data_IF_954504843981
#
_entry.id   IF_954504843981
#
_cell.length_a   1.000
_cell.length_b   1.000
_cell.length_c   1.000
_cell.angle_alpha   90.00
_cell.angle_beta   90.00
_cell.angle_gamma   90.00
#
_symmetry.space_group_name_H-M   'P 1'
#
loop_
_entity.id
_entity.type
_entity.pdbx_description
1 polymer ?
#
# COMPACT_ATOMS: atom_id res chain seq x y z
N UNK A 1 48.09 -29.80 -22.00
CA UNK A 1 47.07 -30.19 -21.28
C UNK A 1 45.81 -29.25 -21.09
N UNK A 2 45.26 -28.57 -22.09
CA UNK A 2 44.00 -27.80 -21.22
C UNK A 2 42.59 -28.26 -20.63
N UNK A 3 42.28 -28.87 -20.02
CA UNK A 3 40.75 -29.11 -19.66
C UNK A 3 39.93 -27.70 -19.64
N UNK A 4 38.87 -28.09 -20.49
CA UNK A 4 37.48 -27.28 -20.69
C UNK A 4 36.63 -27.56 -19.82
N UNK A 5 36.19 -27.05 -18.87
CA UNK A 5 35.24 -27.41 -17.64
C UNK A 5 34.47 -26.63 -18.79
N UNK A 6 33.46 -27.53 -19.50
CA UNK A 6 31.85 -26.83 -19.97
C UNK A 6 30.98 -27.15 -18.68
N UNK A 7 31.03 -25.44 -17.98
CA UNK A 7 30.21 -25.99 -17.19
C UNK A 7 28.37 -25.19 -17.85
N UNK A 8 27.88 -26.28 -18.08
CA UNK A 8 26.47 -26.26 -18.74
C UNK A 8 25.45 -25.22 -17.68
N UNK A 9 25.51 -23.94 -18.26
CA UNK A 9 24.62 -22.96 -17.56
C UNK A 9 23.31 -23.49 -18.21
N UNK A 10 22.58 -24.23 -17.02
CA UNK A 10 20.62 -24.44 -16.96
C UNK A 10 20.40 -23.19 -17.03
N UNK A 11 20.30 -22.62 -18.73
CA UNK A 11 18.96 -21.76 -18.69
C UNK A 11 18.24 -22.38 -17.94
N UNK A 12 17.81 -21.40 -16.50
CA UNK A 12 16.03 -21.31 -16.27
C UNK A 12 15.13 -21.55 -17.02
N UNK A 13 14.43 -22.20 -17.84
CA UNK A 13 12.99 -22.58 -18.56
C UNK A 13 11.92 -21.43 -17.69
N UNK A 14 12.14 -19.66 -17.65
CA UNK A 14 10.85 -19.28 -17.43
C UNK A 14 9.47 -19.55 -18.12
N UNK A 15 8.91 -20.54 -16.66
CA UNK A 15 7.48 -20.93 -17.40
C UNK A 15 6.81 -20.13 -17.65
N UNK A 16 6.84 -19.11 -18.78
CA UNK A 16 5.85 -18.31 -18.93
C UNK A 16 4.48 -19.03 -19.00
N UNK A 17 3.96 -19.61 -18.08
CA UNK A 17 2.86 -19.91 -17.89
C UNK A 17 1.81 -18.97 -17.12
N UNK A 18 0.58 -18.48 -17.14
CA UNK A 18 -0.48 -18.26 -16.18
C UNK A 18 -0.10 -18.92 -15.07
N UNK A 19 -0.12 -18.58 -13.91
CA UNK A 19 -0.28 -19.20 -12.32
C UNK A 19 -1.45 -19.90 -12.40
N UNK A 20 -1.84 -21.41 -12.15
CA UNK A 20 -3.03 -21.81 -11.94
C UNK A 20 -3.37 -21.25 -10.51
N UNK A 21 -4.77 -21.67 -10.35
CA UNK A 21 -5.45 -21.16 -9.28
C UNK A 21 -5.05 -21.73 -7.95
N UNK A 22 -4.79 -23.24 -8.06
CA UNK A 22 -3.78 -23.73 -6.56
C UNK A 22 -2.17 -22.99 -6.11
N UNK A 23 -1.73 -22.60 -7.42
CA UNK A 23 -0.36 -21.73 -7.05
C UNK A 23 -0.60 -20.03 -5.96
N UNK A 24 -1.81 -19.91 -6.52
CA UNK A 24 -2.16 -18.72 -5.86
C UNK A 24 -2.57 -18.69 -4.41
N UNK A 25 -3.63 -19.83 -4.58
CA UNK A 25 -4.07 -20.04 -3.64
C UNK A 25 -2.87 -20.54 -2.10
N UNK A 26 -1.95 -21.12 -2.69
CA UNK A 26 -0.34 -21.49 -1.46
C UNK A 26 0.17 -20.00 -2.06
N UNK A 27 0.43 -19.63 -2.39
CA UNK A 27 1.18 -17.80 -2.27
C UNK A 27 -0.05 -17.24 -1.56
N UNK A 28 -1.20 -17.10 -1.52
CA UNK A 28 -1.72 -16.68 -0.78
C UNK A 28 -1.60 -16.92 0.84
N UNK A 29 -1.71 -18.16 0.87
CA UNK A 29 -1.21 -19.11 2.61
C UNK A 29 0.02 -18.48 2.59
N UNK A 30 1.29 -18.66 2.06
CA UNK A 30 2.68 -18.30 2.17
C UNK A 30 2.57 -16.98 2.53
N UNK A 31 1.63 -15.89 2.58
CA UNK A 31 1.42 -14.69 2.64
C UNK A 31 1.15 -14.39 3.60
N UNK A 32 0.04 -14.77 4.47
CA UNK A 32 -0.89 -15.41 5.78
C UNK A 32 0.12 -15.88 6.75
N UNK A 33 0.92 -16.70 6.32
CA UNK A 33 2.10 -17.13 7.58
C UNK A 33 2.84 -16.05 7.66
N UNK A 34 3.62 -15.53 6.37
CA UNK A 34 4.57 -15.00 6.62
C UNK A 34 3.83 -13.33 7.40
N UNK A 35 2.96 -12.68 7.24
CA UNK A 35 1.92 -11.53 8.09
C UNK A 35 2.06 -12.48 9.71
N UNK A 36 1.88 -13.27 10.19
CA UNK A 36 1.93 -14.05 11.30
C UNK A 36 3.50 -14.34 12.04
N UNK A 37 3.95 -14.44 11.58
CA UNK A 37 5.95 -14.82 11.56
C UNK A 37 6.78 -12.95 11.78
N UNK A 38 6.10 -12.18 10.91
CA UNK A 38 6.74 -11.04 11.04
C UNK A 38 5.62 -10.32 12.15
N UNK A 39 4.67 -10.93 12.80
CA UNK A 39 4.34 -10.46 14.25
C UNK A 39 2.86 -9.22 13.53
N UNK A 40 2.84 -9.45 12.26
CA UNK A 40 1.85 -8.29 11.54
C UNK A 40 0.66 -8.44 12.01
N UNK A 41 -0.10 -7.14 12.17
CA UNK A 41 -1.41 -7.16 12.57
C UNK A 41 -2.12 -6.64 11.45
N UNK A 42 -2.59 -6.63 10.07
CA UNK A 42 -3.52 -5.46 9.25
C UNK A 42 -4.29 -4.80 9.90
N UNK A 43 -5.05 -5.25 10.67
CA UNK A 43 -5.91 -4.98 11.42
C UNK A 43 -5.40 -3.95 13.11
N UNK A 44 -4.21 -3.65 12.85
CA UNK A 44 -3.32 -3.12 13.68
C UNK A 44 -2.13 -2.69 12.96
N UNK A 45 -2.05 -1.87 11.82
CA UNK A 45 -1.79 -0.61 11.71
C UNK A 45 -2.50 -0.30 12.74
N UNK A 46 -2.42 -0.30 14.29
CA UNK A 46 -2.85 0.19 15.49
C UNK A 46 -2.38 1.43 15.38
N UNK A 47 -3.52 2.68 15.17
CA UNK A 47 -3.57 3.86 14.87
C UNK A 47 -2.96 4.65 15.88
N UNK A 48 -2.24 3.23 16.95
CA UNK A 48 -0.53 3.70 18.15
C UNK A 48 0.17 4.61 16.49
N UNK A 49 -0.30 5.73 16.21
CA UNK A 49 0.73 6.62 15.28
C UNK A 49 1.98 6.76 15.94
N UNK A 50 1.67 6.58 17.10
CA UNK A 50 3.27 6.87 18.33
C UNK A 50 3.87 6.02 18.02
N UNK A 51 3.66 5.06 17.66
CA UNK A 51 4.93 3.65 17.79
C UNK A 51 4.87 3.09 16.18
N UNK A 52 4.72 4.03 15.30
CA UNK A 52 4.69 3.27 13.50
C UNK A 52 6.13 2.59 13.71
N UNK A 53 7.31 3.32 14.45
CA UNK A 53 8.95 2.88 13.46
C UNK A 53 9.17 1.75 14.79
N UNK A 54 8.28 0.91 15.45
CA UNK A 54 8.45 -0.47 15.64
C UNK A 54 7.70 -1.20 14.63
N UNK A 55 6.83 -0.48 13.83
CA UNK A 55 6.40 -1.37 12.66
C UNK A 55 7.34 -1.51 11.56
N UNK A 56 8.28 -0.61 11.54
CA UNK A 56 8.77 -0.36 10.07
C UNK A 56 9.83 -1.90 10.14
N UNK A 57 10.41 -2.55 11.01
CA UNK A 57 11.21 -3.84 10.94
C UNK A 57 10.38 -5.11 10.69
N UNK A 58 9.40 -5.07 11.39
CA UNK A 58 7.97 -6.17 10.38
C UNK A 58 7.55 -6.16 9.58
N UNK A 59 6.99 -4.92 8.99
CA UNK A 59 7.02 -4.24 7.94
C UNK A 59 8.17 -5.35 6.65
N UNK A 60 9.44 -4.91 6.70
CA UNK A 60 10.54 -5.25 5.99
C UNK A 60 10.80 -6.80 6.03
N UNK A 61 10.60 -7.33 7.26
CA UNK A 61 10.81 -8.78 7.36
C UNK A 61 9.45 -9.02 6.70
N UNK A 62 8.40 -8.77 6.73
CA UNK A 62 7.20 -9.14 5.65
C UNK A 62 7.37 -9.41 4.81
N UNK A 63 7.69 -8.18 3.99
CA UNK A 63 8.46 -8.14 2.39
C UNK A 63 9.26 -8.87 1.67
N UNK A 64 10.04 -9.16 2.77
CA UNK A 64 11.29 -9.96 2.73
C UNK A 64 10.36 -11.63 2.44
N UNK A 65 9.57 -11.60 2.92
CA UNK A 65 8.97 -13.07 3.31
C UNK A 65 8.31 -13.85 2.66
N UNK A 66 7.40 -12.49 1.74
CA UNK A 66 6.48 -12.63 0.64
C UNK A 66 6.94 -12.95 -0.28
N UNK A 67 7.90 -12.53 -0.89
CA UNK A 67 8.88 -12.10 -1.59
C UNK A 67 7.49 -11.29 -2.79
N UNK A 68 8.53 -11.17 -4.41
CA UNK A 68 7.21 -10.79 -5.42
C UNK A 68 6.42 -11.67 -5.59
N UNK A 69 5.14 -11.62 -5.52
CA UNK A 69 4.04 -11.98 -5.81
C UNK A 69 3.75 -12.49 -7.70
N UNK A 70 3.81 -13.64 -7.93
CA UNK A 70 3.48 -13.87 -9.35
C UNK A 70 1.91 -14.08 -9.95
N UNK A 71 0.90 -14.31 -8.73
CA UNK A 71 -0.42 -13.89 -8.98
C UNK A 71 -0.96 -12.97 -9.08
N UNK A 72 -2.10 -12.55 -10.08
CA UNK A 72 -2.13 -11.14 -10.28
C UNK A 72 -2.99 -10.79 -8.89
N UNK A 73 -3.82 -11.04 -8.52
CA UNK A 73 -4.92 -10.99 -7.32
C UNK A 73 -4.06 -10.73 -5.90
N UNK A 74 -2.79 -11.29 -5.50
CA UNK A 74 -2.00 -11.33 -4.78
C UNK A 74 -1.25 -10.48 -4.71
N UNK A 75 -0.62 -9.68 -5.93
CA UNK A 75 0.56 -8.80 -6.65
C UNK A 75 -0.33 -7.64 -6.25
N UNK A 76 -1.77 -7.32 -6.74
CA UNK A 76 -2.59 -6.79 -5.67
C UNK A 76 -2.66 -5.83 -4.52
N UNK A 77 -2.83 -6.85 -3.81
CA UNK A 77 -2.53 -7.09 -2.45
C UNK A 77 -1.76 -6.66 -1.89
N UNK A 78 -0.68 -7.22 -2.49
CA UNK A 78 0.81 -6.53 -1.74
C UNK A 78 0.94 -4.91 -2.03
N UNK A 79 0.87 -5.25 -3.33
CA UNK A 79 1.04 -3.50 -3.90
C UNK A 79 0.11 -2.68 -3.03
N UNK A 80 -1.26 -2.80 -2.82
CA UNK A 80 -2.10 -1.76 -1.97
C UNK A 80 -1.64 -2.08 -0.57
N UNK A 81 -0.87 -2.83 -0.17
CA UNK A 81 -0.33 -3.17 1.34
C UNK A 81 0.86 -2.26 1.46
N UNK A 82 1.99 -2.32 0.33
CA UNK A 82 2.36 -1.33 0.45
C UNK A 82 2.53 0.05 0.33
N UNK A 83 1.70 0.22 -0.39
CA UNK A 83 1.57 1.93 -0.49
C UNK A 83 0.61 2.52 0.57
N UNK A 84 -0.42 1.52 1.55
CA UNK A 84 -0.71 1.64 2.82
C UNK A 84 0.47 1.90 3.90
N UNK A 85 1.60 1.21 3.76
CA UNK A 85 2.32 1.14 5.01
C UNK A 85 2.68 2.59 4.90
N UNK A 86 3.51 3.16 3.50
CA UNK A 86 3.58 4.29 2.92
C UNK A 86 3.11 5.29 3.69
N UNK A 87 1.90 5.48 2.79
CA UNK A 87 0.98 6.89 3.55
C UNK A 87 1.15 6.46 4.80
N UNK A 88 1.54 5.11 5.86
CA UNK A 88 0.69 5.11 7.21
C UNK A 88 2.00 5.96 7.61
N UNK A 89 3.63 5.61 7.19
CA UNK A 89 4.65 5.76 8.02
C UNK A 89 5.16 7.90 7.83
N UNK A 90 4.82 8.44 6.71
CA UNK A 90 4.87 9.21 6.25
C UNK A 90 3.77 10.66 7.12
N UNK A 91 2.60 9.86 6.99
CA UNK A 91 1.34 10.75 7.86
C UNK A 91 1.88 10.45 8.84
N UNK A 92 2.46 9.40 10.08
CA UNK A 92 2.76 9.29 11.29
C UNK A 92 3.83 10.30 11.68
N UNK A 93 4.79 10.77 10.80
CA UNK A 93 5.79 11.51 11.05
C UNK A 93 6.02 12.79 11.11
N UNK A 94 4.91 13.58 10.13
CA UNK A 94 5.31 14.96 10.08
C UNK A 94 3.80 15.80 10.42
N UNK A 95 2.67 14.91 9.25
CA UNK A 95 1.77 16.29 9.17
C UNK A 95 0.82 15.60 10.34
N UNK A 96 0.62 14.60 11.17
CA UNK A 96 -0.27 14.35 12.16
C UNK A 96 -0.51 15.59 12.90
N UNK A 97 0.15 15.92 13.82
CA UNK A 97 0.13 17.21 15.14
C UNK A 97 -0.93 18.18 14.08
N UNK A 98 -0.76 18.88 12.75
CA UNK A 98 -0.87 19.74 11.81
C UNK A 98 -2.69 18.93 11.55
N UNK A 99 -2.64 17.93 11.14
CA UNK A 99 -3.67 17.43 10.73
C UNK A 99 -4.76 17.58 11.62
N UNK A 100 -4.15 16.84 12.84
CA UNK A 100 -4.97 16.68 13.91
C UNK A 100 -5.67 18.44 14.76
N UNK A 101 -5.13 19.27 14.02
CA UNK A 101 -5.73 20.70 14.67
C UNK A 101 -6.76 21.22 13.29
N UNK A 102 -6.11 21.07 12.29
CA UNK A 102 -6.83 21.53 10.95
C UNK A 102 -7.80 21.26 10.73
N UNK A 103 -8.85 20.44 11.53
CA UNK A 103 -10.43 20.14 11.48
C UNK A 103 -10.73 19.95 10.47
N UNK A 104 -10.70 19.31 9.79
CA UNK A 104 -10.59 18.29 8.18
C UNK A 104 -11.80 18.57 7.81
N UNK A 105 -12.63 17.38 8.59
CA UNK A 105 -14.20 17.05 8.53
C UNK A 105 -14.90 17.78 7.80
N UNK A 106 -14.86 18.72 7.72
CA UNK A 106 -15.75 19.84 6.44
C UNK A 106 -15.10 19.37 5.26
N UNK A 107 -14.18 18.88 4.75
CA UNK A 107 -13.66 18.45 3.37
C UNK A 107 -14.13 17.04 2.84
N UNK A 108 -14.75 16.58 3.75
CA UNK A 108 -15.07 15.12 3.65
C UNK A 108 -16.57 15.09 2.93
N UNK A 109 -16.11 13.74 1.32
CA UNK A 109 -16.87 13.94 0.71
C UNK A 109 -18.79 13.44 1.10
N UNK A 110 -19.45 14.11 0.67
CA UNK A 110 -21.19 12.87 0.51
C UNK A 110 -20.58 11.97 -0.45
N UNK A 111 -20.90 10.57 -0.23
CA UNK A 111 -20.72 9.67 -0.67
C UNK A 111 -19.46 8.89 -1.31
N UNK A 112 -19.56 8.41 -2.71
CA UNK A 112 -18.32 7.41 -2.99
C UNK A 112 -17.83 8.63 -4.01
N UNK A 113 -16.38 8.38 -3.87
CA UNK A 113 -15.45 9.34 -4.60
C UNK A 113 -14.87 8.80 -5.58
N UNK A 114 -14.49 9.02 -6.49
CA UNK A 114 -13.61 8.43 -7.68
C UNK A 114 -12.30 8.78 -7.68
N UNK A 115 -11.78 7.73 -7.58
CA UNK A 115 -10.42 7.34 -7.05
C UNK A 115 -9.50 8.95 -7.62
N UNK A 116 -9.77 9.41 -8.62
CA UNK A 116 -8.91 10.47 -9.40
C UNK A 116 -9.32 12.06 -9.14
N UNK A 117 -10.97 12.05 -8.42
CA UNK A 117 -11.15 13.26 -7.54
C UNK A 117 -10.08 13.77 -6.73
N UNK A 118 -9.19 14.85 -6.40
CA UNK A 118 -8.80 15.36 -6.00
C UNK A 118 -9.81 16.24 -5.01
N UNK A 119 -10.58 17.04 -4.95
CA UNK A 119 -11.07 17.85 -4.64
C UNK A 119 -11.00 17.49 -2.31
N UNK A 120 -10.90 16.16 -2.11
CA UNK A 120 -10.84 16.37 -1.03
C UNK A 120 -9.36 16.57 -0.15
N UNK A 121 -8.70 16.56 -1.14
CA UNK A 121 -6.99 16.57 -0.85
C UNK A 121 -6.48 17.84 -0.95
N UNK A 122 -7.49 18.32 -1.90
CA UNK A 122 -7.21 20.03 -2.17
C UNK A 122 -8.06 20.91 -1.14
N UNK A 123 -9.06 20.54 -0.92
CA UNK A 123 -9.65 21.23 0.52
C UNK A 123 -8.78 20.56 1.60
N UNK A 124 -8.16 19.57 1.85
CA UNK A 124 -6.96 19.62 3.15
C UNK A 124 -6.17 20.66 3.28
N UNK A 125 -5.68 20.64 1.71
CA UNK A 125 -4.21 21.53 2.02
C UNK A 125 -3.94 22.95 2.02
N UNK A 126 -5.51 22.81 1.75
CA UNK A 126 -5.86 24.57 1.75
C UNK A 126 -6.22 24.74 2.96
N UNK A 127 -6.88 24.42 3.78
CA UNK A 127 -7.05 24.09 5.20
C UNK A 127 -5.63 24.39 5.93
N UNK A 128 -4.73 23.36 5.76
CA UNK A 128 -3.27 23.43 6.32
C UNK A 128 -3.02 24.14 5.92
N UNK A 129 -3.12 25.10 4.80
CA UNK A 129 -2.07 26.10 4.46
C UNK A 129 -2.42 27.44 5.42
N UNK A 130 -3.57 27.61 5.49
CA UNK A 130 -4.44 28.64 6.48
C UNK A 130 -4.61 28.29 7.99
N UNK A 131 -3.71 27.07 8.55
CA UNK A 131 -3.76 26.38 9.59
C UNK A 131 -2.56 27.34 10.45
N UNK A 132 -2.50 27.78 11.28
CA UNK A 132 -1.28 28.47 12.28
C UNK A 132 -0.36 26.75 12.73
N UNK A 133 -1.51 26.15 13.00
CA UNK A 133 -0.77 24.92 13.48
C UNK A 133 0.18 23.91 12.48
N UNK A 134 0.52 24.13 11.36
CA UNK A 134 0.96 23.76 10.09
C UNK A 134 2.06 24.54 9.34
N UNK A 135 3.30 23.81 9.36
CA UNK A 135 4.09 24.30 9.07
C UNK A 135 4.23 24.01 6.91
N UNK A 136 5.11 24.58 6.27
CA UNK A 136 5.14 24.41 4.84
C UNK A 136 5.64 23.03 4.24
N UNK A 137 6.46 22.16 5.73
CA UNK A 137 6.91 20.92 5.80
C UNK A 137 5.90 20.21 5.71
N UNK A 138 5.01 20.36 6.56
CA UNK A 138 3.75 19.32 6.98
C UNK A 138 2.70 19.18 5.71
N UNK A 139 2.92 20.68 5.06
CA UNK A 139 1.97 20.64 3.83
C UNK A 139 2.44 20.34 2.55
N UNK A 140 3.59 20.30 2.52
CA UNK A 140 4.27 19.34 1.40
C UNK A 140 4.42 18.36 1.35
N UNK A 141 4.71 17.25 2.25
CA UNK A 141 4.73 16.17 2.91
C UNK A 141 3.44 15.64 2.70
N UNK A 142 2.00 16.63 3.28
CA UNK A 142 1.08 15.90 2.75
C UNK A 142 0.31 15.72 1.32
N UNK A 143 0.89 17.31 0.35
CA UNK A 143 0.76 16.98 -1.06
C UNK A 143 1.67 15.63 -1.18
N UNK A 144 2.89 15.45 -0.76
CA UNK A 144 3.42 14.33 -1.13
C UNK A 144 3.17 12.81 -1.47
N UNK A 145 1.90 12.69 -0.82
CA UNK A 145 1.17 11.26 -0.53
C UNK A 145 0.42 11.00 -1.35
N UNK A 146 -0.39 12.27 -1.96
CA UNK A 146 -1.64 12.39 -2.89
C UNK A 146 -1.47 11.53 -3.67
N UNK A 147 -0.32 10.99 -4.37
CA UNK A 147 -0.35 10.31 -5.70
C UNK A 147 -0.47 8.71 -5.43
N UNK A 148 0.05 8.48 -3.99
CA UNK A 148 0.02 6.88 -3.17
C UNK A 148 -1.39 6.87 -2.66
N UNK A 149 -2.51 7.84 -2.93
CA UNK A 149 -3.59 7.90 -1.77
C UNK A 149 -4.62 7.18 -2.98
N UNK A 150 -4.93 8.09 -4.09
CA UNK A 150 -5.27 7.92 -5.54
C UNK A 150 -4.78 6.62 -5.60
N UNK A 151 -2.85 5.65 -6.37
CA UNK A 151 -3.44 4.63 -6.23
C UNK A 151 -3.83 3.51 -5.64
N UNK A 152 -3.32 3.71 -3.98
CA UNK A 152 -4.66 2.62 -3.54
C UNK A 152 -5.45 2.76 -3.64
N UNK A 153 -6.97 3.54 -3.67
CA UNK A 153 -7.75 3.92 -4.71
C UNK A 153 -8.25 2.75 -5.73
N UNK A 154 -7.40 3.16 -6.98
CA UNK A 154 -7.07 2.17 -7.84
C UNK A 154 -6.97 0.87 -7.78
N UNK A 155 -5.74 0.69 -6.89
CA UNK A 155 -5.48 -1.11 -6.77
C UNK A 155 -6.76 -1.71 -5.93
N UNK A 156 -7.53 -0.76 -4.98
CA UNK A 156 -8.71 -1.50 -4.59
C UNK A 156 -9.74 -1.52 -5.53
N UNK A 157 -9.90 -1.01 -6.61
CA UNK A 157 -10.94 -1.28 -7.63
C UNK A 157 -10.40 -2.61 -8.70
N UNK A 158 -9.39 -2.27 -9.09
CA UNK A 158 -8.51 -3.53 -9.30
C UNK A 158 -8.71 -4.85 -9.04
N UNK A 159 -8.52 -4.86 -7.46
CA UNK A 159 -8.78 -5.99 -6.89
C UNK A 159 -10.27 -6.52 -7.08
N UNK A 160 -11.35 -5.58 -6.85
CA UNK A 160 -13.06 -5.66 -6.71
C UNK A 160 -12.90 -6.59 -8.38
N UNK A 161 -12.24 -6.21 -9.18
CA UNK A 161 -12.49 -6.65 -10.85
C UNK A 161 -11.85 -7.67 -10.66
N UNK A 162 -10.80 -8.12 -10.07
CA UNK A 162 -9.96 -9.74 -10.04
C UNK A 162 -10.81 -10.26 -9.38
N UNK A 163 -11.76 -10.11 -8.35
CA UNK A 163 -12.19 -10.93 -7.21
C UNK A 163 -13.75 -10.96 -8.44
N UNK A 164 -14.57 -10.74 -9.16
CA UNK A 164 -15.43 -10.28 -10.11
C UNK A 164 -16.37 -9.53 -9.10
N UNK A 165 -16.54 -8.88 -8.16
CA UNK A 165 -17.14 -8.19 -7.51
C UNK A 165 -17.71 -6.78 -8.19
N UNK A 166 -18.77 -6.97 -8.90
CA UNK A 166 -19.54 -5.90 -9.66
C UNK A 166 -19.32 -4.43 -9.07
N UNK A 167 -18.90 -3.01 -9.80
CA UNK A 167 -18.75 -1.79 -9.32
C UNK A 167 -20.27 -1.47 -8.62
N UNK A 168 -19.66 -0.63 -7.51
CA UNK A 168 -21.10 -0.25 -6.46
C UNK A 168 -22.07 0.44 -7.52
N UNK A 169 -23.22 0.81 -7.61
CA UNK A 169 -23.54 1.76 -8.72
C UNK A 169 -24.06 2.62 -7.77
N UNK A 170 -23.35 3.63 -8.22
CA UNK A 170 -23.62 5.58 -7.64
C UNK A 170 -24.61 5.74 -8.40
N UNK A 171 -25.70 5.88 -7.06
CA UNK A 171 -27.41 6.79 -7.26
C UNK A 171 -27.09 8.10 -7.30
#
# INVERSE_FOLDING_TARGET
MLQQLFVPVLFLVAVSGNPSEKECELEKQAAENCTSEANMTWNTVNRDWNNYESEIPKFEKWVKCVGEPVCPLNAKYFEGTKIMFNIFVRTAREPRPCLDKSEITSCRPEGEVECGDLSFYDCVTDIMKQSDACTQKDVNTYISFIPDTVRFCKVRKEIKELLGIPPTRIN
#
